data_IF_698302320045
#
_entry.id   IF_698302320045
#
_cell.length_a   1.000
_cell.length_b   1.000
_cell.length_c   1.000
_cell.angle_alpha   90.00
_cell.angle_beta   90.00
_cell.angle_gamma   90.00
#
_symmetry.space_group_name_H-M   'P 1'
#
loop_
_entity.id
_entity.type
_entity.pdbx_description
1 polymer ?
#
# COMPACT_ATOMS: atom_id res chain seq x y z
N UNK A 1 -14.38 -7.65 8.96
CA UNK A 1 -13.74 -7.52 7.54
C UNK A 1 -13.07 -5.97 7.26
N UNK A 2 -13.80 -4.98 6.84
CA UNK A 2 -12.94 -4.11 6.59
C UNK A 2 -12.57 -3.06 7.45
N UNK A 3 -12.91 -2.89 8.85
CA UNK A 3 -12.10 -2.74 9.90
C UNK A 3 -11.17 -3.11 10.06
N UNK A 4 -11.33 -4.04 10.52
CA UNK A 4 -10.30 -4.96 10.41
C UNK A 4 -8.68 -4.86 9.77
N UNK A 5 -8.86 -4.73 8.22
CA UNK A 5 -8.08 -4.54 7.12
C UNK A 5 -7.54 -3.40 7.39
N UNK A 6 -8.23 -2.33 7.35
CA UNK A 6 -7.67 -0.75 7.46
C UNK A 6 -6.91 -0.66 9.10
N UNK A 7 -7.60 -1.26 10.32
CA UNK A 7 -6.84 -1.59 11.62
C UNK A 7 -5.51 -2.01 11.15
N UNK A 8 -5.54 -3.43 10.68
CA UNK A 8 -4.15 -3.92 10.23
C UNK A 8 -3.41 -2.78 9.25
N UNK A 9 -3.92 -2.23 7.99
CA UNK A 9 -2.99 -1.00 7.41
C UNK A 9 -2.34 -0.29 8.14
N UNK A 10 -2.83 0.53 9.64
CA UNK A 10 -2.36 1.44 9.89
C UNK A 10 -1.23 0.82 10.83
N UNK A 11 -1.45 -0.01 11.84
CA UNK A 11 -0.99 -0.87 12.24
C UNK A 11 0.45 -1.57 11.95
N UNK A 12 0.75 -1.70 10.80
CA UNK A 12 1.69 -1.86 9.99
C UNK A 12 2.46 -1.05 9.29
N UNK A 13 1.70 0.76 9.50
CA UNK A 13 2.60 1.41 9.03
C UNK A 13 3.39 2.02 10.10
N UNK A 14 2.78 1.89 11.11
CA UNK A 14 2.94 2.49 12.81
C UNK A 14 4.54 1.64 13.02
N UNK A 15 4.11 0.27 13.01
CA UNK A 15 5.00 -0.64 13.16
C UNK A 15 6.27 -0.55 12.65
N UNK A 16 6.52 -0.49 11.24
CA UNK A 16 7.74 -0.13 10.00
C UNK A 16 7.98 1.68 10.83
N UNK A 17 7.42 2.67 11.18
CA UNK A 17 7.89 4.17 11.60
C UNK A 17 8.67 3.84 12.87
N UNK A 18 8.12 2.64 13.77
CA UNK A 18 8.54 2.70 14.54
C UNK A 18 9.95 2.14 15.07
N UNK A 19 9.88 0.94 14.13
CA UNK A 19 11.42 0.38 13.59
C UNK A 19 11.96 1.13 12.83
N UNK A 20 11.82 2.82 12.61
CA UNK A 20 12.44 3.73 12.04
C UNK A 20 13.32 3.17 10.59
N UNK A 21 12.64 2.60 10.18
CA UNK A 21 12.67 1.87 9.00
C UNK A 21 13.12 2.67 7.59
N UNK A 22 13.52 2.96 6.70
CA UNK A 22 13.97 3.60 5.59
C UNK A 22 12.75 3.59 4.75
N UNK A 23 12.69 4.37 3.38
CA UNK A 23 11.60 4.39 2.50
C UNK A 23 11.51 3.09 1.89
N UNK A 24 12.61 2.67 1.57
CA UNK A 24 12.71 1.14 0.81
C UNK A 24 12.37 0.05 1.57
N UNK A 25 12.65 -0.25 2.90
CA UNK A 25 12.55 -1.34 4.02
C UNK A 25 10.67 -1.33 4.13
N UNK A 26 10.44 0.28 4.36
CA UNK A 26 8.83 0.30 4.53
C UNK A 26 7.69 0.06 3.56
N UNK A 27 8.72 0.21 2.32
CA UNK A 27 7.79 -0.30 1.41
C UNK A 27 8.55 -2.36 0.83
N UNK A 28 9.11 -2.63 1.34
CA UNK A 28 9.11 -4.17 1.70
C UNK A 28 8.41 -4.93 2.05
N UNK A 29 8.63 -4.39 3.48
CA UNK A 29 7.14 -4.89 4.83
C UNK A 29 5.94 -4.73 4.10
N UNK A 30 5.71 -3.98 3.60
CA UNK A 30 4.28 -3.41 2.99
C UNK A 30 3.74 -4.75 1.90
N UNK A 31 4.89 -4.80 1.26
CA UNK A 31 4.92 -5.85 -0.06
C UNK A 31 4.78 -7.21 0.65
N UNK A 32 5.31 -7.55 1.87
CA UNK A 32 5.22 -8.83 2.44
C UNK A 32 3.88 -8.97 3.18
N UNK A 33 3.39 -8.19 3.90
CA UNK A 33 2.39 -8.08 4.14
C UNK A 33 1.16 -8.16 3.33
N UNK A 34 0.96 -7.62 1.99
CA UNK A 34 0.36 -7.47 0.85
C UNK A 34 0.62 -8.77 0.56
N UNK A 35 1.39 -9.67 0.41
CA UNK A 35 1.94 -10.73 -0.02
C UNK A 35 0.78 -11.94 -0.13
N UNK A 36 1.30 -11.67 1.75
CA UNK A 36 0.87 -12.76 2.79
C UNK A 36 -1.65 -12.50 3.17
N UNK A 37 -1.42 -11.87 2.72
CA UNK A 37 -2.83 -10.98 2.81
C UNK A 37 -3.46 -11.85 1.45
N UNK A 38 -2.77 -11.34 0.45
CA UNK A 38 -3.35 -11.92 -0.89
C UNK A 38 -2.92 -13.39 -1.13
N UNK A 39 -2.31 -14.27 -0.45
CA UNK A 39 -1.95 -15.40 -0.89
C UNK A 39 -3.25 -16.43 0.54
N UNK A 40 -3.70 -15.88 1.64
CA UNK A 40 -4.83 -16.24 2.06
C UNK A 40 -6.07 -15.78 1.39
N UNK A 41 -6.77 -14.46 0.58
CA UNK A 41 -7.36 -14.22 -0.37
C UNK A 41 -7.97 -15.50 -1.18
N UNK A 42 -6.58 -16.05 -1.84
CA UNK A 42 -6.60 -16.27 -3.21
C UNK A 42 -7.02 -18.12 -2.41
N UNK A 43 -6.70 -18.51 -1.19
CA UNK A 43 -6.84 -20.06 -0.39
C UNK A 43 -8.38 -19.77 -0.42
N UNK A 44 -8.69 -18.48 0.05
CA UNK A 44 -10.29 -18.42 0.09
C UNK A 44 -10.09 -18.86 2.43
N UNK A 45 -8.79 -17.97 2.86
CA UNK A 45 -8.44 -18.87 3.98
C UNK A 45 -8.56 -17.22 4.99
N UNK A 46 -8.76 -17.36 5.93
CA UNK A 46 -8.43 -15.76 6.79
C UNK A 46 -7.49 -14.77 7.09
N UNK A 47 -7.00 -14.32 7.43
CA UNK A 47 -5.91 -13.75 7.79
C UNK A 47 -5.63 -13.92 9.42
N UNK A 48 -3.97 -14.65 9.54
CA UNK A 48 -4.12 -15.05 10.81
C UNK A 48 -3.31 -14.07 10.87
N UNK A 49 -3.45 -13.24 11.97
CA UNK A 49 -2.49 -12.14 13.15
C UNK A 49 -0.98 -12.97 13.21
N UNK A 50 -1.06 -13.94 13.87
CA UNK A 50 0.10 -14.35 14.36
C UNK A 50 0.79 -15.33 13.21
N UNK A 51 0.29 -15.47 12.32
CA UNK A 51 1.39 -15.79 11.29
C UNK A 51 1.69 -14.99 10.07
N UNK A 52 1.20 -13.78 10.04
CA UNK A 52 1.54 -12.76 9.29
C UNK A 52 2.96 -11.99 10.32
N UNK A 53 2.46 -12.16 12.02
CA UNK A 53 3.46 -11.22 12.64
C UNK A 53 4.75 -12.52 12.57
N UNK A 54 4.35 -13.84 12.15
CA UNK A 54 5.97 -14.23 11.80
C UNK A 54 6.08 -14.16 10.55
N UNK A 55 5.94 -13.62 9.46
CA UNK A 55 6.36 -13.10 8.13
C UNK A 55 7.35 -11.46 8.40
N UNK A 56 6.69 -10.98 9.38
CA UNK A 56 7.17 -10.27 9.22
C UNK A 56 8.47 -10.14 10.66
N UNK A 57 9.13 -11.34 11.41
CA UNK A 57 9.63 -11.41 11.96
C UNK A 57 11.21 -10.85 11.78
N UNK A 58 12.11 -9.98 12.56
CA UNK A 58 13.48 -9.63 12.03
C UNK A 58 13.36 -8.12 11.47
N UNK A 59 11.96 -7.36 11.34
CA UNK A 59 11.51 -6.20 11.02
C UNK A 59 11.65 -5.46 12.57
N UNK A 60 11.87 -5.53 13.97
CA UNK A 60 11.71 -5.03 14.79
C UNK A 60 12.30 -5.71 15.52
N UNK A 61 12.67 -5.32 17.04
CA UNK A 61 13.03 -6.61 18.26
C UNK A 61 11.72 -6.70 18.83
N UNK A 62 10.70 -6.66 19.00
CA UNK A 62 9.18 -6.80 19.21
C UNK A 62 8.41 -7.89 17.94
N UNK A 63 7.66 -8.47 18.07
CA UNK A 63 6.54 -8.93 17.25
C UNK A 63 5.29 -8.37 16.69
N UNK A 64 5.15 -8.01 15.37
CA UNK A 64 4.32 -7.70 15.07
C UNK A 64 2.50 -7.84 15.71
N UNK A 65 2.71 -9.09 16.95
CA UNK A 65 1.15 -9.31 17.36
C UNK A 65 1.75 -8.64 18.61
N UNK A 66 2.76 -8.13 19.37
CA UNK A 66 3.01 -7.72 20.42
C UNK A 66 2.61 -6.25 20.51
N UNK A 67 3.81 -5.83 19.34
CA UNK A 67 3.25 -4.02 18.43
C UNK A 67 1.73 -3.94 18.73
N UNK A 68 0.99 -4.53 18.16
CA UNK A 68 -0.17 -4.59 17.95
C UNK A 68 -0.94 -4.40 19.14
N UNK A 69 -0.69 -4.76 19.91
CA UNK A 69 -1.34 -5.52 21.58
C UNK A 69 -0.96 -3.86 22.15
N UNK A 70 0.10 -3.47 21.95
CA UNK A 70 0.67 -2.71 23.23
C UNK A 70 0.12 -0.89 22.47
N UNK A 71 0.14 -0.81 21.30
CA UNK A 71 -0.46 0.20 20.92
C UNK A 71 -1.91 0.64 20.80
N UNK A 72 -2.69 -0.49 21.33
CA UNK A 72 -4.29 -0.59 21.68
C UNK A 72 -5.25 -1.24 20.54
N UNK A 73 -4.22 -1.92 19.30
CA UNK A 73 -5.31 -1.96 18.05
C UNK A 73 -5.96 -3.54 18.46
N UNK A 74 -7.09 -3.24 18.26
CA UNK A 74 -8.55 -3.86 18.47
C UNK A 74 -8.35 -5.43 17.21
N UNK A 75 -6.55 -5.87 16.79
CA UNK A 75 -6.81 -6.51 15.98
C UNK A 75 -7.53 -7.86 16.31
N UNK A 76 -8.26 -8.94 15.38
CA UNK A 76 -8.80 -10.57 16.00
C UNK A 76 -7.90 -11.11 15.62
N UNK A 77 -7.67 -12.34 16.22
CA UNK A 77 -6.56 -13.32 15.72
C UNK A 77 -6.94 -13.51 14.51
N UNK A 78 -8.13 -14.02 13.97
CA UNK A 78 -8.14 -14.10 12.62
C UNK A 78 -9.42 -13.36 12.23
N UNK A 79 -9.18 -12.96 10.63
CA UNK A 79 -10.28 -12.08 9.84
C UNK A 79 -10.00 -12.29 8.08
N UNK A 80 -11.56 -11.98 7.99
CA UNK A 80 -10.98 -12.29 6.52
C UNK A 80 -10.58 -10.92 5.80
N UNK A 81 -9.57 -11.52 4.96
CA UNK A 81 -9.01 -10.43 3.68
C UNK A 81 -10.19 -9.68 2.96
N UNK A 82 -10.27 -8.39 3.27
CA UNK A 82 -10.55 -7.58 2.28
C UNK A 82 -9.92 -6.53 1.16
N UNK A 83 -10.03 -7.49 -0.03
CA UNK A 83 -9.11 -7.35 -1.34
C UNK A 83 -9.07 -5.66 -1.55
N UNK A 84 -10.29 -4.72 -1.27
CA UNK A 84 -10.06 -3.37 -1.50
C UNK A 84 -9.24 -2.66 -0.85
N UNK A 85 -9.07 -3.08 0.65
CA UNK A 85 -8.49 -2.55 1.11
C UNK A 85 -6.53 -3.15 1.29
N UNK A 86 -7.06 -4.00 1.21
CA UNK A 86 -5.10 -4.59 0.92
C UNK A 86 -4.68 -4.19 -0.10
N UNK A 87 -5.78 -3.63 -1.22
CA UNK A 87 -4.86 -2.77 -2.37
C UNK A 87 -4.03 -1.83 -2.26
N UNK A 88 -4.41 -0.67 -0.96
CA UNK A 88 -3.87 0.51 -0.52
C UNK A 88 -2.57 0.40 0.00
N UNK A 89 -2.05 -1.56 0.62
CA UNK A 89 -0.79 -1.41 0.84
C UNK A 89 0.40 -0.97 0.02
N UNK A 90 -0.22 -0.96 -1.36
CA UNK A 90 0.79 -1.35 -2.54
C UNK A 90 0.68 -0.17 -3.14
N UNK A 91 0.07 0.61 -3.37
CA UNK A 91 -1.15 1.93 -4.23
C UNK A 91 -1.61 3.02 -3.52
N UNK A 92 -0.96 3.88 -4.34
CA UNK A 92 -1.80 5.29 -3.95
C UNK A 92 -2.82 5.23 -5.18
N UNK A 93 -4.18 5.47 -4.36
CA UNK A 93 -5.10 5.69 -5.31
C UNK A 93 -5.99 7.11 -4.81
N UNK A 94 -6.69 8.07 -5.54
CA UNK A 94 -7.26 8.92 -5.49
C UNK A 94 -8.31 9.34 -7.05
N UNK A 95 -9.85 9.99 -6.73
CA UNK A 95 -10.04 10.69 -7.35
C UNK A 95 -11.19 12.21 -7.29
N UNK A 96 -11.15 13.09 -8.19
CA UNK A 96 -11.63 13.93 -7.37
C UNK A 96 -10.99 15.34 -9.40
N UNK A 97 -12.42 16.25 -9.11
CA UNK A 97 -12.39 17.22 -10.27
C UNK A 97 -12.36 16.40 -11.43
N UNK A 98 -12.75 15.35 -11.85
CA UNK A 98 -12.36 14.86 -13.25
C UNK A 98 -11.77 13.85 -13.29
N UNK A 99 -10.22 13.92 -12.25
CA UNK A 99 -9.41 13.15 -12.42
C UNK A 99 -9.87 11.65 -11.44
N UNK A 100 -8.86 10.93 -12.04
CA UNK A 100 -8.98 9.30 -11.14
C UNK A 100 -7.66 8.80 -11.88
N UNK A 101 -6.89 8.88 -10.48
CA UNK A 101 -5.18 8.27 -10.46
C UNK A 101 -5.15 7.06 -9.59
N UNK A 102 -4.32 5.74 -10.12
CA UNK A 102 -3.82 4.84 -8.96
C UNK A 102 -2.48 4.74 -9.68
N UNK A 103 -1.46 4.07 -8.69
CA UNK A 103 0.06 3.97 -8.79
C UNK A 103 0.80 3.09 -7.92
N UNK A 104 1.32 2.44 -8.22
CA UNK A 104 2.06 1.64 -7.59
C UNK A 104 3.11 2.81 -6.42
N UNK A 105 2.96 2.08 -5.00
CA UNK A 105 4.02 3.00 -3.86
C UNK A 105 4.90 3.06 -4.60
N UNK A 106 6.00 2.19 -4.96
CA UNK A 106 7.53 1.92 -5.08
C UNK A 106 7.79 3.32 -6.12
N UNK A 107 6.67 3.32 -7.52
CA UNK A 107 7.09 4.68 -7.99
C UNK A 107 6.96 6.20 -7.83
N UNK A 108 6.84 6.58 -6.43
CA UNK A 108 6.75 7.33 -5.95
C UNK A 108 8.23 7.63 -4.93
N UNK A 109 8.72 9.06 -5.92
CA UNK A 109 10.49 8.76 -6.19
C UNK A 109 10.72 8.33 -7.12
N UNK A 110 10.42 7.59 -8.10
CA UNK A 110 11.15 7.13 -9.07
C UNK A 110 10.64 7.55 -10.57
N UNK A 111 9.28 7.44 -10.59
CA UNK A 111 8.51 7.85 -11.97
C UNK A 111 7.84 9.09 -11.88
N UNK A 112 6.47 9.19 -9.90
CA UNK A 112 5.79 9.73 -9.80
C UNK A 112 6.18 10.67 -9.07
N UNK A 113 6.27 11.74 -8.91
CA UNK A 113 6.99 13.16 -7.76
C UNK A 113 5.82 13.67 -7.45
N UNK A 114 5.43 13.92 -6.35
CA UNK A 114 4.78 14.85 -5.81
C UNK A 114 5.57 16.04 -4.74
N UNK A 115 5.20 17.30 -4.99
CA UNK A 115 5.90 18.51 -4.36
C UNK A 115 4.52 19.07 -3.89
N UNK A 116 4.80 18.98 -2.35
CA UNK A 116 3.76 19.43 -1.32
C UNK A 116 3.12 21.07 -1.30
N UNK A 117 4.46 21.63 -1.78
CA UNK A 117 4.73 23.28 -1.62
C UNK A 117 3.88 23.66 -2.34
N UNK A 118 3.56 23.15 -3.82
CA UNK A 118 2.70 23.71 -5.29
C UNK A 118 1.17 22.47 -5.62
N UNK A 119 1.45 21.72 -4.74
CA UNK A 119 0.50 20.31 -4.62
C UNK A 119 0.76 19.89 -6.15
N UNK A 120 1.39 19.53 -6.39
CA UNK A 120 1.88 19.19 -7.50
C UNK A 120 2.44 17.67 -7.96
N UNK A 121 1.46 17.19 -8.84
CA UNK A 121 1.93 15.51 -9.02
C UNK A 121 2.73 15.46 -10.76
N UNK A 122 3.78 14.85 -10.48
CA UNK A 122 4.55 14.70 -11.91
C UNK A 122 4.50 12.96 -12.32
N UNK A 123 4.76 12.68 -13.14
CA UNK A 123 4.08 11.39 -14.16
C UNK A 123 5.77 11.29 -14.87
N UNK A 124 6.89 11.08 -14.98
CA UNK A 124 8.00 10.78 -15.28
C UNK A 124 7.76 9.66 -16.30
N UNK A 125 7.52 9.68 -17.83
CA UNK A 125 7.53 8.54 -18.65
C UNK A 125 6.08 8.72 -18.80
N UNK A 126 4.93 9.24 -19.30
CA UNK A 126 3.83 9.06 -19.63
C UNK A 126 3.62 7.79 -20.01
N UNK A 127 2.30 7.21 -19.20
CA UNK A 127 1.71 5.92 -19.68
C UNK A 127 1.80 5.73 -21.46
N UNK A 128 1.59 4.20 -21.89
CA UNK A 128 2.00 4.67 -23.65
C UNK A 128 0.55 4.66 -23.74
N UNK A 129 -0.48 3.85 -23.59
CA UNK A 129 -2.08 4.07 -23.90
C UNK A 129 -2.33 5.53 -23.99
N UNK A 130 -1.43 6.16 -22.43
CA UNK A 130 -2.09 7.68 -22.62
C UNK A 130 -1.41 8.77 -23.49
N UNK A 131 -0.01 8.62 -23.68
CA UNK A 131 0.62 9.12 -24.44
C UNK A 131 0.11 8.99 -25.98
N UNK A 132 -0.64 7.55 -26.68
CA UNK A 132 -0.99 7.35 -28.09
C UNK A 132 -1.90 8.45 -27.84
N UNK A 133 -2.96 8.39 -27.19
CA UNK A 133 -4.20 9.34 -26.59
C UNK A 133 -4.07 10.64 -27.16
N UNK A 134 -2.80 11.03 -26.21
CA UNK A 134 -2.71 12.46 -26.50
C UNK A 134 -2.12 12.72 -27.77
N UNK A 135 -0.61 12.19 -28.46
CA UNK A 135 -0.89 12.12 -29.69
C UNK A 135 -1.53 12.49 -30.89
N UNK A 136 -2.79 11.16 -30.60
CA UNK A 136 -3.60 11.48 -31.47
C UNK A 136 -4.54 12.70 -32.06
N UNK A 137 -4.64 13.26 -30.32
CA UNK A 137 -5.63 14.61 -30.68
C UNK A 137 -4.45 16.05 -30.65
N UNK A 138 -3.38 15.81 -30.57
CA UNK A 138 -2.15 16.83 -30.62
C UNK A 138 -2.04 16.80 -32.24
N UNK A 139 -1.92 15.22 -32.83
CA UNK A 139 -1.20 15.24 -34.64
C UNK A 139 -2.10 15.14 -35.06
N UNK A 140 -3.86 15.32 -34.83
CA UNK A 140 -4.43 15.29 -35.64
C UNK A 140 -5.32 16.90 -36.19
N UNK A 141 -4.43 17.65 -35.38
CA UNK A 141 -4.96 19.58 -35.90
C UNK A 141 -3.44 20.02 -36.63
N UNK A 142 -3.90 19.98 -37.80
CA UNK A 142 -3.13 20.80 -38.84
C UNK A 142 -3.92 20.69 -39.90
#
# INVERSE_FOLDING_TARGET
AKAQNRGLLQAVDDFTAEAQLDKAERQNVRQQVYSYCNEQLQAGEEIELESLSKELAGVSEVSFTEFAAEKGYELEESFPADRSTLRQLTKFAGSGGGLTINFDAMLLGERIFWDPATDTLTIKGTPPNLRDQLQRRTSGGN
#
